data_IF_401125702499
#
_entry.id   IF_401125702499
#
_cell.length_a   1.000
_cell.length_b   1.000
_cell.length_c   1.000
_cell.angle_alpha   90.00
_cell.angle_beta   90.00
_cell.angle_gamma   90.00
#
_symmetry.space_group_name_H-M   'P 1'
#
loop_
_entity.id
_entity.type
_entity.pdbx_description
1 polymer ?
2 non-polymer ?
3 non-polymer ?
4 water ?
#
# COMPACT_ATOMS: atom_id res chain seq x y z
N UNK A 6 -24.16 9.49 5.23
CA UNK A 6 -23.59 10.39 4.19
C UNK A 6 -22.12 10.11 3.90
N UNK A 7 -21.86 9.73 2.65
CA UNK A 7 -20.49 9.47 2.13
C UNK A 7 -19.97 10.66 1.30
N UNK A 8 -18.89 11.29 1.75
CA UNK A 8 -18.25 12.38 1.01
C UNK A 8 -16.78 12.06 0.68
N UNK A 9 -16.21 12.83 -0.24
CA UNK A 9 -14.80 12.76 -0.57
C UNK A 9 -13.98 13.28 0.60
N UNK A 10 -12.93 12.56 0.95
CA UNK A 10 -11.96 13.06 1.92
C UNK A 10 -11.11 14.18 1.32
N UNK A 11 -10.75 15.14 2.15
CA UNK A 11 -9.82 16.19 1.77
C UNK A 11 -8.44 15.57 1.47
N UNK A 12 -7.63 16.25 0.65
CA UNK A 12 -6.29 15.78 0.38
C UNK A 12 -5.46 15.71 1.67
N UNK A 13 -5.66 16.65 2.57
CA UNK A 13 -4.96 16.62 3.86
C UNK A 13 -5.25 15.32 4.66
N UNK A 14 -6.51 14.92 4.74
CA UNK A 14 -6.90 13.70 5.46
C UNK A 14 -6.49 12.44 4.76
N UNK A 15 -6.51 12.46 3.41
CA UNK A 15 -5.95 11.36 2.64
C UNK A 15 -4.45 11.23 2.97
N UNK A 16 -3.75 12.35 2.91
CA UNK A 16 -2.32 12.39 3.19
C UNK A 16 -1.98 11.92 4.59
N UNK A 17 -2.68 12.44 5.59
CA UNK A 17 -2.53 11.93 6.98
C UNK A 17 -2.67 10.40 7.06
N UNK A 18 -3.69 9.86 6.41
CA UNK A 18 -3.90 8.40 6.38
C UNK A 18 -2.77 7.60 5.72
N UNK A 19 -2.23 8.07 4.59
CA UNK A 19 -1.27 7.26 3.86
C UNK A 19 0.17 7.49 4.31
N UNK A 20 0.41 8.61 4.99
CA UNK A 20 1.65 8.81 5.72
C UNK A 20 1.69 8.02 7.05
N UNK A 21 0.56 7.98 7.78
CA UNK A 21 0.52 7.42 9.15
C UNK A 21 -0.06 6.03 9.34
N UNK A 22 -0.85 5.53 8.38
CA UNK A 22 -1.41 4.18 8.51
C UNK A 22 -0.41 3.21 7.88
N UNK A 23 0.35 2.55 8.75
CA UNK A 23 1.35 1.54 8.40
C UNK A 23 0.71 0.35 7.63
N UNK A 24 -0.30 -0.24 8.25
CA UNK A 24 -0.94 -1.46 7.71
C UNK A 24 -1.96 -1.10 6.63
N UNK A 25 -1.77 -1.67 5.45
CA UNK A 25 -2.74 -1.59 4.39
C UNK A 25 -3.11 -3.02 3.97
N UNK A 26 -4.17 -3.15 3.19
CA UNK A 26 -4.56 -4.45 2.67
C UNK A 26 -4.33 -4.45 1.18
N UNK A 27 -3.44 -5.34 0.75
CA UNK A 27 -2.98 -5.43 -0.62
C UNK A 27 -3.91 -6.40 -1.37
N UNK A 28 -4.28 -6.00 -2.57
CA UNK A 28 -5.07 -6.82 -3.47
C UNK A 28 -4.28 -7.12 -4.71
N UNK A 29 -4.34 -8.38 -5.14
CA UNK A 29 -3.77 -8.77 -6.42
C UNK A 29 -4.61 -9.84 -7.03
N UNK A 30 -4.32 -10.15 -8.28
CA UNK A 30 -5.14 -11.06 -9.06
C UNK A 30 -4.34 -12.30 -9.48
N UNK A 31 -4.92 -13.46 -9.22
CA UNK A 31 -4.36 -14.75 -9.66
C UNK A 31 -5.44 -15.50 -10.42
N UNK A 32 -5.17 -15.83 -11.69
CA UNK A 32 -6.12 -16.59 -12.48
C UNK A 32 -7.50 -15.96 -12.44
N UNK A 33 -7.52 -14.63 -12.55
CA UNK A 33 -8.80 -13.89 -12.63
C UNK A 33 -9.57 -13.79 -11.29
N UNK A 34 -8.98 -14.27 -10.20
CA UNK A 34 -9.57 -14.22 -8.85
C UNK A 34 -8.77 -13.25 -7.99
N UNK A 35 -9.45 -12.42 -7.19
CA UNK A 35 -8.79 -11.49 -6.26
C UNK A 35 -8.31 -12.16 -4.95
N UNK A 36 -7.16 -11.71 -4.44
CA UNK A 36 -6.61 -12.14 -3.15
C UNK A 36 -6.28 -10.88 -2.40
N UNK A 37 -6.53 -10.90 -1.10
CA UNK A 37 -6.21 -9.76 -0.25
C UNK A 37 -5.30 -10.24 0.87
N UNK A 38 -4.27 -9.43 1.17
CA UNK A 38 -3.34 -9.77 2.23
C UNK A 38 -2.95 -8.47 2.97
N UNK A 39 -2.95 -8.48 4.30
CA UNK A 39 -2.47 -7.27 5.00
C UNK A 39 -0.95 -7.17 4.89
N UNK A 40 -0.46 -5.96 4.70
CA UNK A 40 1.00 -5.71 4.60
C UNK A 40 1.26 -4.38 5.25
N UNK A 41 2.49 -4.16 5.66
CA UNK A 41 2.85 -2.83 6.10
C UNK A 41 3.56 -2.08 4.98
N UNK A 42 3.17 -0.83 4.78
CA UNK A 42 3.71 -0.02 3.70
C UNK A 42 4.36 1.27 4.21
N UNK A 43 5.32 1.79 3.44
CA UNK A 43 5.78 3.15 3.62
C UNK A 43 5.56 3.93 2.36
N UNK A 44 4.87 5.06 2.47
CA UNK A 44 4.67 5.98 1.38
C UNK A 44 5.92 6.88 1.32
N UNK A 45 6.57 6.93 0.19
CA UNK A 45 7.79 7.68 0.02
C UNK A 45 7.93 8.03 -1.47
N UNK A 46 8.06 9.33 -1.77
CA UNK A 46 8.35 9.80 -3.15
C UNK A 46 7.22 9.45 -4.11
N UNK A 47 6.01 9.41 -3.60
CA UNK A 47 4.83 9.10 -4.37
C UNK A 47 4.53 7.65 -4.66
N UNK A 48 5.29 6.72 -4.06
CA UNK A 48 5.00 5.31 -4.19
C UNK A 48 4.91 4.67 -2.82
N UNK A 49 4.39 3.46 -2.77
CA UNK A 49 4.32 2.76 -1.51
C UNK A 49 5.33 1.64 -1.56
N UNK A 50 6.18 1.58 -0.56
CA UNK A 50 7.22 0.55 -0.49
C UNK A 50 6.89 -0.52 0.53
N UNK A 51 7.20 -1.76 0.17
CA UNK A 51 7.04 -2.84 1.07
C UNK A 51 7.98 -4.00 0.65
N UNK A 52 7.80 -5.13 1.30
CA UNK A 52 8.50 -6.36 0.90
C UNK A 52 7.68 -7.59 1.29
N UNK A 53 8.02 -8.72 0.69
CA UNK A 53 7.47 -9.99 1.10
C UNK A 53 8.54 -11.09 1.00
N UNK A 54 8.46 -12.06 1.90
CA UNK A 54 9.24 -13.27 1.81
C UNK A 54 8.39 -14.41 1.22
N UNK A 55 7.14 -14.11 0.87
CA UNK A 55 6.28 -15.09 0.24
C UNK A 55 6.42 -15.13 -1.31
N UNK A 56 7.19 -16.10 -1.79
CA UNK A 56 7.41 -16.31 -3.23
C UNK A 56 6.16 -16.42 -4.08
N UNK A 57 5.06 -16.90 -3.49
CA UNK A 57 3.77 -17.02 -4.18
C UNK A 57 3.17 -15.66 -4.47
N UNK A 58 3.28 -14.74 -3.52
CA UNK A 58 2.83 -13.36 -3.75
C UNK A 58 3.69 -12.69 -4.82
N UNK A 59 5.00 -12.77 -4.65
CA UNK A 59 5.93 -12.26 -5.64
C UNK A 59 5.60 -12.77 -7.04
N UNK A 60 5.45 -14.08 -7.17
CA UNK A 60 5.18 -14.67 -8.48
C UNK A 60 3.85 -14.23 -9.07
N UNK A 61 2.83 -14.20 -8.23
CA UNK A 61 1.53 -13.71 -8.64
C UNK A 61 1.64 -12.30 -9.22
N UNK A 62 2.34 -11.40 -8.53
CA UNK A 62 2.34 -10.02 -8.92
C UNK A 62 3.27 -9.73 -10.12
N UNK A 63 4.25 -10.60 -10.34
CA UNK A 63 5.05 -10.57 -11.54
C UNK A 63 4.21 -10.88 -12.76
N UNK A 64 3.31 -11.86 -12.65
CA UNK A 64 2.47 -12.26 -13.78
C UNK A 64 1.30 -11.29 -13.99
N UNK A 65 0.76 -10.70 -12.93
CA UNK A 65 -0.25 -9.66 -13.08
C UNK A 65 0.03 -8.50 -12.13
N UNK A 66 0.53 -7.40 -12.67
CA UNK A 66 1.10 -6.35 -11.82
C UNK A 66 0.07 -5.33 -11.46
N UNK A 67 -1.18 -5.56 -11.86
CA UNK A 67 -2.30 -4.69 -11.47
C UNK A 67 -2.72 -4.98 -10.04
N UNK A 68 -2.46 -4.02 -9.14
CA UNK A 68 -2.69 -4.22 -7.70
C UNK A 68 -3.33 -2.99 -7.07
N UNK A 69 -3.82 -3.16 -5.85
CA UNK A 69 -4.38 -2.05 -5.11
C UNK A 69 -3.99 -2.16 -3.65
N UNK A 70 -4.19 -1.08 -2.92
CA UNK A 70 -4.04 -1.11 -1.49
C UNK A 70 -5.19 -0.35 -0.87
N UNK A 71 -5.87 -0.98 0.08
CA UNK A 71 -6.84 -0.27 0.90
C UNK A 71 -6.25 0.12 2.28
N UNK A 72 -6.38 1.42 2.59
CA UNK A 72 -6.15 1.94 3.94
C UNK A 72 -7.47 2.41 4.47
N UNK A 73 -7.76 2.10 5.73
CA UNK A 73 -9.06 2.49 6.26
C UNK A 73 -9.00 2.71 7.74
N UNK A 74 -9.94 3.51 8.20
CA UNK A 74 -10.08 3.78 9.59
C UNK A 74 -11.56 3.69 9.84
N UNK A 75 -11.98 2.57 10.42
CA UNK A 75 -13.41 2.30 10.59
C UNK A 75 -13.75 2.36 12.09
N UNK A 76 -14.53 3.39 12.48
CA UNK A 76 -14.95 3.63 13.85
C UNK A 76 -16.25 2.91 14.08
N UNK A 77 -17.16 3.01 13.10
CA UNK A 77 -18.44 2.31 13.18
C UNK A 77 -18.98 2.03 11.79
N UNK A 78 -20.19 1.46 11.73
CA UNK A 78 -20.88 1.20 10.46
C UNK A 78 -21.06 2.50 9.68
N UNK A 79 -21.26 3.60 10.39
CA UNK A 79 -21.51 4.92 9.74
C UNK A 79 -20.41 5.99 9.92
N UNK A 80 -19.35 5.66 10.66
CA UNK A 80 -18.19 6.54 10.82
C UNK A 80 -16.96 5.80 10.31
N UNK A 81 -16.45 6.20 9.15
CA UNK A 81 -15.26 5.57 8.62
C UNK A 81 -14.61 6.39 7.54
N UNK A 82 -13.36 6.07 7.29
CA UNK A 82 -12.53 6.67 6.22
C UNK A 82 -11.83 5.56 5.48
N UNK A 83 -11.85 5.63 4.14
CA UNK A 83 -11.19 4.66 3.28
C UNK A 83 -10.39 5.41 2.21
N UNK A 84 -9.17 4.92 1.99
CA UNK A 84 -8.31 5.38 0.90
C UNK A 84 -7.92 4.14 0.08
N UNK A 85 -8.24 4.17 -1.20
CA UNK A 85 -7.83 3.12 -2.15
C UNK A 85 -6.79 3.62 -3.10
N UNK A 86 -5.67 2.91 -3.13
CA UNK A 86 -4.61 3.13 -4.10
C UNK A 86 -4.71 2.04 -5.17
N UNK A 87 -4.80 2.44 -6.43
CA UNK A 87 -4.75 1.49 -7.53
C UNK A 87 -3.47 1.79 -8.29
N UNK A 88 -2.70 0.75 -8.56
CA UNK A 88 -1.46 0.91 -9.25
C UNK A 88 -0.83 -0.40 -9.69
N UNK A 89 0.49 -0.36 -9.75
CA UNK A 89 1.28 -1.38 -10.38
C UNK A 89 2.36 -1.86 -9.44
N UNK A 90 2.52 -3.18 -9.39
CA UNK A 90 3.68 -3.79 -8.75
C UNK A 90 4.93 -3.51 -9.54
N UNK A 91 5.90 -2.93 -8.87
CA UNK A 91 7.21 -2.72 -9.44
C UNK A 91 8.24 -3.27 -8.48
N UNK A 92 8.81 -4.41 -8.84
CA UNK A 92 9.77 -5.13 -8.00
C UNK A 92 11.10 -4.41 -7.93
N UNK A 93 11.72 -4.43 -6.76
CA UNK A 93 12.94 -3.70 -6.56
C UNK A 93 14.08 -4.65 -6.93
N UNK A 94 15.01 -4.17 -7.78
CA UNK A 94 16.22 -4.91 -8.11
C UNK A 94 17.17 -5.00 -6.91
N UNK A 95 17.96 -6.08 -6.87
CA UNK A 95 18.98 -6.29 -5.83
C UNK A 95 19.78 -5.02 -5.60
N UNK A 96 20.23 -4.39 -6.68
CA UNK A 96 21.08 -3.18 -6.60
C UNK A 96 20.37 -2.02 -5.91
N UNK A 97 19.04 -2.04 -5.91
CA UNK A 97 18.25 -0.96 -5.37
C UNK A 97 17.63 -1.30 -3.99
N UNK A 98 17.98 -2.44 -3.40
CA UNK A 98 17.37 -2.83 -2.11
C UNK A 98 17.79 -1.92 -0.92
N UNK A 99 19.04 -1.50 -0.88
CA UNK A 99 19.46 -0.58 0.16
C UNK A 99 18.72 0.74 0.08
N UNK A 100 18.46 1.23 -1.13
CA UNK A 100 17.63 2.44 -1.29
C UNK A 100 16.23 2.18 -0.79
N UNK A 101 15.66 1.03 -1.15
CA UNK A 101 14.34 0.72 -0.71
C UNK A 101 14.27 0.64 0.83
N UNK A 102 15.27 0.01 1.44
CA UNK A 102 15.26 -0.18 2.88
C UNK A 102 15.32 1.18 3.61
N UNK A 103 16.24 2.06 3.18
CA UNK A 103 16.30 3.44 3.74
C UNK A 103 15.00 4.23 3.54
N UNK A 104 14.39 4.17 2.34
CA UNK A 104 13.08 4.83 2.12
C UNK A 104 12.04 4.30 3.06
N UNK A 105 12.04 2.99 3.24
CA UNK A 105 11.07 2.37 4.13
C UNK A 105 11.29 2.86 5.58
N UNK A 106 12.53 2.93 6.03
CA UNK A 106 12.76 3.20 7.45
C UNK A 106 12.98 4.67 7.83
N UNK A 107 13.52 5.46 6.92
CA UNK A 107 14.05 6.77 7.25
C UNK A 107 12.97 7.66 7.81
N UNK A 108 13.18 8.13 9.04
CA UNK A 108 12.29 9.09 9.70
C UNK A 108 10.81 8.62 9.77
N UNK A 109 10.63 7.34 10.02
CA UNK A 109 9.30 6.81 10.39
C UNK A 109 9.04 7.12 11.88
N UNK A 110 7.80 7.59 12.22
CA UNK A 110 7.41 7.82 13.67
C UNK A 110 7.47 6.57 14.59
N UNK A 111 6.96 5.44 14.07
CA UNK A 111 6.72 4.18 14.83
C UNK A 111 7.98 3.29 14.86
N UNK A 112 7.87 2.14 15.54
CA UNK A 112 8.98 1.17 15.67
C UNK A 112 8.73 -0.04 14.77
N UNK A 113 9.83 -0.61 14.24
CA UNK A 113 9.81 -1.84 13.43
C UNK A 113 10.32 -2.97 14.26
N UNK A 131 14.68 -14.50 2.66
CA UNK A 131 15.20 -13.47 1.77
C UNK A 131 14.04 -12.66 1.25
N UNK A 132 13.87 -11.41 1.74
CA UNK A 132 12.72 -10.63 1.26
C UNK A 132 12.91 -10.18 -0.15
N UNK A 133 11.81 -10.06 -0.88
CA UNK A 133 11.82 -9.37 -2.16
C UNK A 133 11.06 -8.05 -1.94
N UNK A 134 11.78 -6.94 -2.17
CA UNK A 134 11.23 -5.61 -1.98
C UNK A 134 10.47 -5.18 -3.21
N UNK A 135 9.42 -4.41 -2.98
CA UNK A 135 8.67 -3.88 -4.11
C UNK A 135 8.10 -2.56 -3.79
N UNK A 136 7.74 -1.83 -4.84
CA UNK A 136 6.93 -0.65 -4.64
C UNK A 136 5.67 -0.68 -5.45
N UNK A 137 4.72 0.14 -5.04
CA UNK A 137 3.45 0.25 -5.69
C UNK A 137 3.39 1.66 -6.24
N UNK A 138 3.40 1.78 -7.57
CA UNK A 138 3.29 3.08 -8.21
C UNK A 138 1.83 3.38 -8.41
N UNK A 139 1.46 4.64 -8.24
CA UNK A 139 0.06 5.00 -8.09
C UNK A 139 -0.48 5.40 -9.43
N UNK A 140 -1.62 4.80 -9.80
CA UNK A 140 -2.32 5.20 -11.00
C UNK A 140 -3.62 5.93 -10.67
N UNK A 141 -4.24 5.56 -9.56
CA UNK A 141 -5.42 6.26 -9.04
C UNK A 141 -5.39 6.25 -7.51
N UNK A 142 -5.77 7.35 -6.90
CA UNK A 142 -5.81 7.44 -5.49
C UNK A 142 -7.15 8.04 -5.19
N UNK A 143 -7.92 7.40 -4.33
CA UNK A 143 -9.23 7.95 -3.98
C UNK A 143 -9.46 7.74 -2.52
N UNK A 144 -10.24 8.64 -1.95
CA UNK A 144 -10.49 8.62 -0.53
C UNK A 144 -11.87 9.16 -0.26
N UNK A 145 -12.59 8.44 0.61
CA UNK A 145 -13.92 8.85 1.02
C UNK A 145 -14.12 8.63 2.50
N UNK A 146 -15.13 9.29 3.04
CA UNK A 146 -15.47 9.16 4.43
C UNK A 146 -16.99 9.25 4.63
N UNK A 147 -17.44 8.68 5.76
CA UNK A 147 -18.83 8.70 6.16
C UNK A 147 -18.87 9.27 7.55
N UNK A 148 -19.74 10.24 7.78
CA UNK A 148 -20.13 10.66 9.11
C UNK A 148 -21.63 10.48 9.25
X LIG B 1 -12.77 4.04 -2.64
X LIG B 1 -12.57 5.10 -3.59
X LIG B 1 -11.97 4.37 -1.39
X LIG B 1 -12.52 5.52 -0.75
X LIG C 1 13.15 2.18 -5.88
X LIG D 1 4.79 -6.55 5.28
#
# INVERSE_FOLDING_TARGET
GPGSMLITEMSDYDIREMIQHKHVGRLGYVVDDRPIIVPMTFRFSGGSFYSFTTDGQKTNAMRKNDAICILFDQIESQTKWRTVLVQGRYREIAREDEEEAIVRIMANEPTWWEPAYTKTITKEGTARALKPVFFRVDIEKLSGHQAE
EDO C1 O1 C2 O2
CL CL
CL CL
#
